data_IF_977354140623
#
_entry.id   IF_977354140623
#
_cell.length_a   1.000
_cell.length_b   1.000
_cell.length_c   1.000
_cell.angle_alpha   90.00
_cell.angle_beta   90.00
_cell.angle_gamma   90.00
#
_symmetry.space_group_name_H-M   'P 1'
#
loop_
_entity.id
_entity.type
_entity.pdbx_description
1 polymer ?
#
# COMPACT_ATOMS: atom_id res chain seq x y z
N UNK A 1 -11.99 -0.65 -10.80
CA UNK A 1 -11.75 -0.50 -10.28
C UNK A 1 -11.87 -0.95 -9.16
N UNK A 2 -11.92 -0.80 -8.92
CA UNK A 2 -11.64 -1.14 -8.45
C UNK A 2 -11.92 -1.44 -7.77
N UNK A 3 -11.54 -2.29 -7.56
CA UNK A 3 -11.59 -2.65 -6.91
C UNK A 3 -11.64 -2.58 -6.08
N UNK A 4 -12.09 -2.29 -5.28
CA UNK A 4 -11.97 -2.24 -4.67
C UNK A 4 -11.57 -2.71 -3.36
N UNK A 5 -10.79 -2.99 -3.82
CA UNK A 5 -10.90 -3.37 -2.94
C UNK A 5 -11.05 -3.50 -1.73
N UNK A 6 -10.64 -3.74 -1.54
CA UNK A 6 -11.02 -3.23 -0.67
C UNK A 6 -12.01 -3.92 0.01
N UNK A 7 -11.50 -4.26 0.20
CA UNK A 7 -12.00 -4.86 1.06
C UNK A 7 -11.32 -5.60 1.44
N UNK A 8 -11.56 -6.25 1.44
CA UNK A 8 -11.41 -6.88 1.57
C UNK A 8 -11.11 -7.15 2.05
N UNK A 9 -10.75 -7.02 2.31
CA UNK A 9 -9.70 -7.29 2.06
C UNK A 9 -9.36 -7.69 3.13
N UNK A 10 -9.55 -7.28 3.58
CA UNK A 10 -9.01 -7.82 4.65
C UNK A 10 -8.38 -8.95 4.70
N UNK A 11 -7.92 -9.16 4.23
CA UNK A 11 -7.69 -10.01 4.16
C UNK A 11 -6.01 -10.09 4.02
N UNK A 12 -6.19 -9.43 3.92
CA UNK A 12 -4.95 -9.25 4.21
C UNK A 12 -4.08 -10.11 4.69
N UNK A 13 -3.52 -10.34 4.71
CA UNK A 13 -3.57 -10.96 5.24
C UNK A 13 -2.20 -10.89 4.89
N UNK A 14 -1.83 -11.02 4.27
CA UNK A 14 -1.17 -11.05 4.25
C UNK A 14 -0.01 -11.48 4.11
N UNK A 15 0.40 -11.10 3.61
CA UNK A 15 1.41 -11.59 3.48
C UNK A 15 2.93 -11.17 2.87
N UNK A 16 3.24 -11.72 4.30
CA UNK A 16 4.48 -11.32 4.72
C UNK A 16 4.80 -11.58 3.91
N UNK A 17 5.89 -11.38 3.38
CA UNK A 17 6.79 -11.08 2.63
C UNK A 17 7.99 -11.23 3.17
N UNK A 18 8.35 -11.90 3.18
CA UNK A 18 9.91 -11.94 3.35
C UNK A 18 10.95 -11.44 2.66
N UNK A 19 11.19 -10.62 2.23
CA UNK A 19 11.73 -10.36 1.67
C UNK A 19 13.22 -9.37 2.27
N UNK A 20 13.65 -9.41 2.76
CA UNK A 20 14.65 -8.27 3.23
C UNK A 20 14.24 -7.26 3.67
N UNK A 21 15.16 -5.97 3.32
CA UNK A 21 14.90 -4.70 3.13
C UNK A 21 14.20 -4.86 1.75
N UNK A 22 13.24 -4.41 1.39
CA UNK A 22 12.95 -3.73 0.42
C UNK A 22 13.15 -2.73 -0.05
N UNK A 23 13.63 -2.49 -1.50
CA UNK A 23 13.60 -1.64 -2.10
C UNK A 23 12.99 -0.77 -2.96
N UNK A 24 12.59 0.20 -2.66
CA UNK A 24 10.96 1.31 -3.56
C UNK A 24 11.89 1.90 -4.22
N UNK A 25 10.93 1.63 -5.40
CA UNK A 25 11.07 2.98 -6.54
C UNK A 25 11.29 4.37 -6.52
N UNK A 26 9.76 4.44 -5.05
CA UNK A 26 9.02 5.58 -4.36
C UNK A 26 8.62 5.60 -3.68
N UNK A 27 8.88 6.01 -2.12
CA UNK A 27 8.43 5.83 -1.07
C UNK A 27 7.93 7.11 -0.46
N UNK A 28 6.95 6.72 0.54
CA UNK A 28 5.86 7.97 0.99
C UNK A 28 5.45 7.88 2.34
N UNK A 29 5.63 8.72 2.97
CA UNK A 29 5.55 8.62 4.77
C UNK A 29 3.63 9.37 5.21
N UNK A 30 3.55 8.79 6.09
CA UNK A 30 2.41 9.17 6.46
C UNK A 30 2.27 10.74 7.50
N UNK A 31 3.88 11.41 7.38
CA UNK A 31 3.97 12.97 7.99
C UNK A 31 3.04 13.64 7.59
N UNK A 32 2.10 14.32 8.35
CA UNK A 32 1.92 15.02 8.00
C UNK A 32 -0.33 14.63 7.84
N UNK A 33 -0.50 13.76 8.36
CA UNK A 33 -1.69 12.90 8.19
C UNK A 33 -1.43 12.47 9.73
N UNK A 34 -3.09 12.30 10.30
CA UNK A 34 -3.55 11.53 11.22
C UNK A 34 -3.94 10.48 10.87
N UNK A 35 -4.47 9.48 12.37
CA UNK A 35 -5.07 8.14 11.93
C UNK A 35 -6.37 8.18 12.82
N UNK A 36 -7.07 9.94 12.96
CA UNK A 36 -8.46 9.73 13.74
C UNK A 36 -9.34 9.70 12.45
N UNK A 37 -9.09 10.02 11.19
CA UNK A 37 -10.23 9.51 10.16
C UNK A 37 -9.39 9.39 8.75
N UNK A 38 -10.33 8.69 7.76
CA UNK A 38 -9.59 8.49 6.58
C UNK A 38 -8.90 9.00 5.81
N UNK A 39 -8.00 9.15 5.22
CA UNK A 39 -7.53 9.67 4.18
C UNK A 39 -6.73 8.83 3.28
N UNK A 40 -6.35 9.60 2.08
CA UNK A 40 -5.69 9.32 0.74
C UNK A 40 -5.08 10.12 0.01
N UNK A 41 -4.01 9.85 -0.24
CA UNK A 41 -2.70 10.40 -1.11
C UNK A 41 -2.41 9.62 -2.71
N UNK A 42 -2.27 10.15 -3.57
CA UNK A 42 -1.46 9.73 -4.50
C UNK A 42 -0.25 10.25 -5.41
N UNK A 43 -0.08 9.72 -6.07
CA UNK A 43 1.68 10.11 -6.82
C UNK A 43 1.74 8.95 -7.85
N UNK A 44 2.23 9.66 -9.27
CA UNK A 44 2.04 9.06 -10.14
C UNK A 44 3.34 9.73 -11.13
N UNK A 45 4.04 8.85 -12.38
CA UNK A 45 5.04 9.28 -13.12
C UNK A 45 4.69 8.66 -14.48
N UNK A 46 5.52 7.86 -14.90
CA UNK A 46 5.65 7.72 -16.66
C UNK A 46 5.22 6.05 -16.31
N UNK A 47 3.93 6.04 -16.56
CA UNK A 47 3.43 4.56 -16.58
C UNK A 47 3.83 3.80 -14.90
N UNK A 48 3.65 4.87 -13.98
CA UNK A 48 2.92 3.92 -12.55
C UNK A 48 2.45 5.16 -12.24
N UNK A 49 1.33 4.53 -10.88
CA UNK A 49 0.50 5.41 -10.10
C UNK A 49 0.50 4.30 -8.71
N UNK A 50 0.33 5.28 -7.68
CA UNK A 50 0.45 4.72 -6.21
C UNK A 50 -0.86 6.00 -5.38
N UNK A 51 -1.47 4.43 -5.01
CA UNK A 51 -2.34 5.30 -3.88
C UNK A 51 -2.37 4.87 -2.81
N UNK A 52 -2.16 5.58 -1.79
CA UNK A 52 -1.65 4.95 -0.50
C UNK A 52 -2.50 5.96 0.48
N UNK A 53 -2.81 5.09 1.60
CA UNK A 53 -3.26 6.24 3.04
C UNK A 53 -4.09 5.22 4.27
N UNK A 54 -5.63 5.62 4.57
CA UNK A 54 -5.60 5.54 6.05
C UNK A 54 -7.12 5.10 5.82
N UNK A 55 -7.70 4.14 6.05
CA UNK A 55 -8.93 3.09 6.28
C UNK A 55 -9.68 2.95 7.37
N UNK A 56 -10.78 3.93 7.71
CA UNK A 56 -11.84 3.46 8.45
C UNK A 56 -12.82 2.55 8.55
N UNK A 57 -13.20 2.19 7.50
CA UNK A 57 -14.54 1.67 6.95
C UNK A 57 -15.17 0.14 7.63
N UNK A 58 -14.15 -0.56 7.77
CA UNK A 58 -14.28 -1.88 8.49
C UNK A 58 -13.21 -1.93 9.78
N UNK A 59 -12.32 -1.59 9.63
CA UNK A 59 -11.31 -1.62 10.65
C UNK A 59 -10.21 -0.66 10.56
N UNK A 60 -9.34 -0.29 11.02
CA UNK A 60 -8.70 0.56 10.99
C UNK A 60 -7.41 0.17 10.07
N UNK A 61 -6.97 0.05 8.84
CA UNK A 61 -6.32 -0.50 8.26
C UNK A 61 -5.27 0.69 6.93
N UNK A 62 -4.01 0.50 6.90
CA UNK A 62 -3.12 1.46 6.03
C UNK A 62 -2.96 0.78 4.72
N UNK A 63 -3.04 1.22 4.08
CA UNK A 63 -3.18 0.59 2.30
C UNK A 63 -1.87 1.52 1.48
N UNK A 64 -1.53 0.70 0.49
CA UNK A 64 -1.06 0.77 -0.33
C UNK A 64 -1.56 0.33 -1.63
N UNK A 65 -2.03 1.01 -3.14
CA UNK A 65 -2.50 0.50 -3.91
C UNK A 65 -1.41 1.06 -5.47
N UNK A 66 -0.75 0.02 -5.90
CA UNK A 66 -0.09 0.36 -6.95
C UNK A 66 -0.27 -0.49 -8.69
N UNK A 67 -0.12 0.44 -9.43
CA UNK A 67 -0.08 0.05 -10.83
C UNK A 67 0.68 0.60 -12.05
N UNK A 68 1.68 -0.34 -12.43
CA UNK A 68 2.83 -0.18 -13.55
C UNK A 68 1.95 -0.62 -14.59
N UNK A 69 2.36 0.23 -15.80
CA UNK A 69 1.83 0.38 -17.31
C UNK A 69 2.18 -1.13 -18.00
N UNK A 70 3.78 -1.09 -18.05
CA UNK A 70 4.49 -2.44 -18.54
C UNK A 70 5.62 -2.96 -17.66
N UNK A 71 5.38 -3.16 -16.65
CA UNK A 71 6.27 -4.13 -15.91
C UNK A 71 5.76 -4.56 -14.58
N UNK A 72 5.76 -6.09 -14.21
CA UNK A 72 5.76 -6.12 -12.39
C UNK A 72 6.34 -4.95 -11.82
N UNK A 73 5.25 -5.22 -11.06
CA UNK A 73 5.36 -4.22 -9.51
C UNK A 73 5.23 -4.67 -8.31
N UNK A 74 5.40 -4.11 -6.70
CA UNK A 74 4.80 -4.26 -5.50
C UNK A 74 4.47 -2.89 -5.22
N UNK A 75 3.35 -3.48 -3.77
CA UNK A 75 2.63 -2.43 -3.42
C UNK A 75 3.37 -2.76 -2.26
N UNK A 76 3.86 -1.75 -1.49
CA UNK A 76 4.55 -2.44 0.28
C UNK A 76 3.84 -1.16 1.78
N UNK A 77 3.13 -1.72 2.34
CA UNK A 77 3.15 -0.74 3.86
C UNK A 77 4.16 -1.29 4.64
N UNK A 78 4.59 -0.22 5.15
CA UNK A 78 5.49 -0.61 6.57
C UNK A 78 4.78 -0.09 7.64
N UNK A 79 4.61 -0.59 8.74
CA UNK A 79 3.78 -0.05 10.18
C UNK A 79 4.58 -0.68 11.33
N UNK A 80 3.90 -0.48 12.18
CA UNK A 80 4.29 -1.10 13.69
C UNK A 80 4.69 -2.41 14.11
N UNK A 81 3.64 -3.31 12.81
CA UNK A 81 3.21 -4.37 12.83
C UNK A 81 4.50 -5.29 11.43
N UNK A 82 5.03 -4.33 11.10
CA UNK A 82 6.01 -4.76 10.33
C UNK A 82 5.86 -4.81 8.72
N UNK A 83 6.20 -5.20 7.86
CA UNK A 83 5.97 -4.69 6.17
C UNK A 83 5.21 -6.00 5.74
N UNK A 84 4.62 -5.47 4.58
CA UNK A 84 3.68 -6.31 4.21
C UNK A 84 3.66 -5.82 2.69
N UNK A 85 3.77 -6.42 1.87
CA UNK A 85 3.53 -6.19 0.03
C UNK A 85 2.82 -7.28 -0.55
N UNK A 86 2.21 -6.86 -1.72
CA UNK A 86 1.57 -7.92 -3.10
C UNK A 86 2.23 -7.58 -3.97
N UNK A 87 2.74 -8.08 -4.86
CA UNK A 87 2.97 -7.68 -6.54
C UNK A 87 1.75 -8.29 -7.25
N UNK A 88 2.04 -7.36 -8.39
CA UNK A 88 1.39 -8.30 -9.44
C UNK A 88 2.25 -7.65 -11.06
N UNK A 89 1.12 -7.79 -12.21
CA UNK A 89 2.12 -7.74 -13.50
C UNK A 89 1.47 -6.59 -14.09
N UNK A 90 2.05 -6.16 -14.85
CA UNK A 90 1.81 -5.21 -15.67
C UNK A 90 0.81 -5.18 -15.86
N UNK A 91 0.33 -3.63 -16.10
CA UNK A 91 -1.61 -3.36 -16.27
C UNK A 91 -2.32 -3.71 -15.38
N UNK A 92 -1.93 -4.71 -13.99
CA UNK A 92 -2.81 -4.97 -12.78
C UNK A 92 -2.49 -3.59 -11.52
N UNK A 93 -3.27 -3.99 -10.80
CA UNK A 93 -3.15 -3.37 -9.70
C UNK A 93 -2.80 -3.99 -8.19
N UNK A 94 -2.02 -3.93 -7.89
CA UNK A 94 -1.37 -4.76 -6.92
C UNK A 94 -2.25 -3.89 -5.40
N UNK A 95 -1.99 -4.51 -4.47
CA UNK A 95 -3.02 -3.96 -3.53
C UNK A 95 -2.68 -4.84 -2.21
N UNK A 96 -2.54 -4.16 -0.87
CA UNK A 96 -1.62 -4.65 0.66
C UNK A 96 -2.54 -3.89 1.12
N UNK A 97 -3.75 -4.12 2.22
CA UNK A 97 -4.25 -3.57 3.20
C UNK A 97 -3.84 -3.95 4.50
N UNK A 98 -3.44 -3.52 5.41
CA UNK A 98 -3.02 -4.00 7.18
C UNK A 98 -3.31 -3.44 7.73
N UNK A 99 -4.03 -3.63 9.00
CA UNK A 99 -4.15 -3.43 9.74
C UNK A 99 -2.88 -2.26 10.53
N UNK A 100 -3.86 -0.76 10.84
CA UNK A 100 -3.01 0.09 11.20
C UNK A 100 -2.47 -0.28 12.46
N UNK A 101 -1.19 -0.02 12.86
CA UNK A 101 -0.24 0.08 14.27
C UNK A 101 0.76 1.25 13.95
N UNK A 102 0.93 1.56 15.14
CA UNK A 102 2.17 2.47 15.26
C UNK A 102 1.58 4.20 15.04
N UNK A 103 2.56 5.21 14.99
CA UNK A 103 2.38 6.58 14.70
C UNK A 103 2.77 6.99 13.50
N UNK A 104 3.72 6.44 12.96
CA UNK A 104 4.36 6.51 11.53
C UNK A 104 3.91 5.42 10.46
N UNK A 105 3.54 5.64 9.24
CA UNK A 105 3.41 4.84 8.10
C UNK A 105 3.87 4.45 7.07
N UNK A 106 4.66 3.53 6.39
CA UNK A 106 5.77 4.25 5.34
C UNK A 106 4.83 3.06 3.94
N UNK A 107 4.61 4.00 2.80
CA UNK A 107 4.08 3.15 1.64
C UNK A 107 4.81 2.79 0.79
N UNK A 108 4.42 2.20 -0.48
CA UNK A 108 6.04 2.25 -1.68
C UNK A 108 5.68 1.48 -2.83
N UNK A 109 5.96 1.79 -3.48
CA UNK A 109 5.58 0.98 -4.77
C UNK A 109 7.01 0.76 -5.34
N UNK A 110 7.31 -0.24 -5.79
CA UNK A 110 8.73 -0.63 -6.95
C UNK A 110 8.64 -1.50 -8.02
N UNK A 111 9.34 -1.34 -9.02
CA UNK A 111 9.50 -1.98 -9.85
C UNK A 111 11.03 -2.77 -10.41
#
# INVERSE_FOLDING_TARGET
MKKRIIGIWGTALVATMAFGVPVFANSYSSDGHSFSSSWESADSGSGWVIKYGFNTAMINEDYTHTRHDSLHHTATVSNANGTFADEDKAGQWAGIEVRHSGSTVNYGINW
#
